data_IF_049263073964
#
_entry.id   IF_049263073964
#
_cell.length_a   1.000
_cell.length_b   1.000
_cell.length_c   1.000
_cell.angle_alpha   90.00
_cell.angle_beta   90.00
_cell.angle_gamma   90.00
#
_symmetry.space_group_name_H-M   'P 1'
#
loop_
_entity.id
_entity.type
_entity.pdbx_description
1 polymer ?
#
# COMPACT_ATOMS: atom_id res chain seq x y z
N UNK A 1 -6.11 -12.03 0.28
CA UNK A 1 -7.00 -10.88 -0.74
C UNK A 1 -6.04 -9.58 0.05
N UNK A 2 -5.60 -8.47 -0.92
CA UNK A 2 -4.89 -7.45 -0.66
C UNK A 2 -5.75 -6.34 0.11
N UNK A 3 -4.40 -6.07 1.90
CA UNK A 3 -4.95 -5.37 2.30
C UNK A 3 -5.48 -3.98 1.59
N UNK A 4 -6.26 -3.10 1.20
CA UNK A 4 -6.97 -1.72 0.19
C UNK A 4 -6.03 -0.87 1.13
N UNK A 5 -5.79 -0.11 0.13
CA UNK A 5 -5.47 1.11 0.50
C UNK A 5 -6.46 2.33 -0.44
N UNK A 6 -6.92 2.75 0.39
CA UNK A 6 -7.27 4.30 -0.24
C UNK A 6 -6.78 5.96 0.11
N UNK A 7 -6.07 6.34 -1.60
CA UNK A 7 -5.69 7.38 -1.66
C UNK A 7 -6.57 8.38 -2.56
N UNK A 8 -6.73 9.69 -1.92
CA UNK A 8 -7.44 10.81 -2.76
C UNK A 8 -8.71 10.21 -3.11
N UNK A 9 -9.64 8.73 -2.61
CA UNK A 9 -10.54 8.33 -3.32
C UNK A 9 -10.75 7.24 -4.12
N UNK A 10 -8.97 6.82 -4.14
CA UNK A 10 -8.93 5.32 -5.05
C UNK A 10 -8.27 4.22 -4.66
N UNK A 11 -9.18 3.54 -4.90
CA UNK A 11 -8.59 1.83 -4.19
C UNK A 11 -7.14 1.57 -5.18
N UNK A 12 -6.24 1.23 -4.06
CA UNK A 12 -5.42 0.54 -4.39
C UNK A 12 -5.44 -1.05 -4.07
N UNK A 13 -5.06 -1.79 -4.47
CA UNK A 13 -5.81 -3.53 -4.09
C UNK A 13 -4.22 -4.25 -4.63
N UNK A 14 -3.20 -3.39 -5.06
CA UNK A 14 -2.09 -3.87 -5.46
C UNK A 14 -0.84 -3.20 -5.10
N UNK A 15 0.07 -3.30 -5.04
CA UNK A 15 1.63 -2.90 -4.72
C UNK A 15 2.10 -1.78 -5.75
N UNK A 16 1.60 -2.10 -7.01
CA UNK A 16 2.27 -1.77 -7.83
C UNK A 16 0.76 -0.15 -8.19
N UNK A 17 -0.31 -0.69 -7.76
CA UNK A 17 -1.31 0.51 -7.86
C UNK A 17 -0.75 1.45 -6.61
N UNK A 18 -0.42 1.02 -5.80
CA UNK A 18 0.07 1.84 -4.45
C UNK A 18 1.15 2.88 -4.68
N UNK A 19 2.31 1.98 -5.63
CA UNK A 19 4.00 2.78 -5.80
C UNK A 19 3.34 3.63 -6.80
N UNK A 20 2.63 3.80 -7.36
CA UNK A 20 2.23 4.56 -8.69
C UNK A 20 1.63 5.92 -7.89
N UNK A 21 0.98 5.25 -6.87
CA UNK A 21 0.24 6.70 -6.02
C UNK A 21 1.09 7.43 -5.10
N UNK A 22 1.98 6.69 -4.83
CA UNK A 22 2.97 7.12 -3.63
C UNK A 22 3.63 8.01 -4.08
N UNK A 23 4.40 8.05 -5.64
CA UNK A 23 5.06 8.20 -6.83
C UNK A 23 6.67 7.67 -6.48
N UNK A 24 6.71 7.19 -6.05
CA UNK A 24 8.15 5.78 -5.32
C UNK A 24 8.09 4.41 -5.08
N UNK A 25 8.61 4.13 -6.05
CA UNK A 25 8.36 2.26 -5.59
C UNK A 25 9.62 2.16 -4.56
N UNK A 26 10.45 2.63 -4.09
CA UNK A 26 11.51 2.86 -2.87
C UNK A 26 10.55 2.77 -1.37
N UNK A 27 9.65 3.30 -1.60
CA UNK A 27 8.57 3.51 -0.66
C UNK A 27 8.14 2.03 -0.07
N UNK A 28 7.86 0.97 -1.03
CA UNK A 28 7.48 0.03 -0.73
C UNK A 28 8.05 -1.01 0.16
N UNK A 29 7.45 -1.46 1.52
CA UNK A 29 8.17 -2.68 2.33
C UNK A 29 7.76 -3.77 1.72
N UNK A 30 8.60 -4.88 1.29
CA UNK A 30 8.18 -5.97 0.84
C UNK A 30 8.29 -6.77 2.29
N UNK A 31 6.97 -7.93 2.03
CA UNK A 31 7.07 -8.94 3.25
C UNK A 31 8.42 -10.13 2.83
N UNK A 32 7.96 -10.63 1.56
CA UNK A 32 8.67 -11.10 0.95
C UNK A 32 8.81 -11.07 -0.37
N UNK A 33 9.95 -10.89 -1.33
CA UNK A 33 10.43 -10.26 -3.06
C UNK A 33 10.93 -11.09 -3.56
N UNK A 34 10.53 -11.87 -4.34
CA UNK A 34 10.98 -12.87 -5.24
C UNK A 34 10.93 -12.51 -7.04
N UNK A 35 10.34 -11.28 -7.13
CA UNK A 35 10.15 -11.32 -8.29
C UNK A 35 9.14 -10.37 -9.09
N UNK A 36 8.79 -9.43 -10.91
CA UNK A 36 8.32 -8.97 -10.80
C UNK A 36 6.61 -9.30 -10.72
N UNK A 37 6.35 -10.91 -10.64
CA UNK A 37 5.27 -11.15 -10.36
C UNK A 37 4.35 -10.86 -8.89
N UNK A 38 5.67 -10.21 -7.92
CA UNK A 38 5.04 -9.75 -6.49
C UNK A 38 4.40 -8.74 -6.72
N UNK A 39 4.67 -7.48 -7.76
CA UNK A 39 4.09 -6.61 -7.46
C UNK A 39 2.23 -6.63 -8.02
N UNK A 40 2.00 -7.47 -8.51
CA UNK A 40 0.55 -8.12 -8.53
C UNK A 40 0.14 -8.76 -7.56
N UNK A 41 0.30 -9.27 -6.81
CA UNK A 41 0.56 -10.30 -5.48
C UNK A 41 0.77 -8.91 -3.68
N UNK A 42 -0.16 -8.72 -3.08
CA UNK A 42 -0.12 -8.54 -2.03
C UNK A 42 0.92 -8.84 -0.68
N UNK A 43 1.97 -8.62 -1.31
CA UNK A 43 3.69 -9.28 -0.62
C UNK A 43 3.92 -7.86 0.31
N UNK A 44 3.42 -6.74 0.60
CA UNK A 44 3.93 -5.43 1.16
C UNK A 44 3.51 -5.47 2.81
N UNK A 45 3.87 -4.66 3.27
CA UNK A 45 3.57 -4.24 4.52
C UNK A 45 3.10 -2.97 4.74
N UNK A 46 2.00 -3.24 4.46
CA UNK A 46 0.86 -1.80 4.34
C UNK A 46 1.54 -0.63 5.12
N UNK A 47 1.05 -0.92 6.39
CA UNK A 47 1.68 -0.19 7.40
C UNK A 47 3.20 0.58 7.36
N UNK A 48 4.16 -0.70 7.50
CA UNK A 48 5.65 0.28 7.25
C UNK A 48 5.43 1.43 5.54
N UNK A 49 5.09 0.49 4.74
CA UNK A 49 4.91 1.51 3.28
C UNK A 49 4.33 2.69 3.73
N UNK A 50 2.74 3.26 4.45
CA UNK A 50 2.48 3.83 4.46
C UNK A 50 3.22 4.89 5.88
N UNK A 51 3.97 4.35 7.01
CA UNK A 51 4.79 4.94 7.46
C UNK A 51 6.03 5.64 7.04
N UNK A 52 6.79 5.00 6.26
CA UNK A 52 7.90 5.55 5.11
C UNK A 52 7.14 6.72 4.25
N UNK A 53 6.43 6.92 3.91
CA UNK A 53 5.33 7.69 2.94
C UNK A 53 5.22 9.41 3.58
N UNK A 54 4.88 9.26 4.77
CA UNK A 54 4.89 10.47 6.35
C UNK A 54 3.60 10.75 5.66
N UNK A 55 2.50 10.08 4.75
CA UNK A 55 1.17 10.42 4.84
C UNK A 55 0.38 10.22 6.13
N UNK A 56 -0.80 11.27 6.41
CA UNK A 56 -1.96 10.57 7.59
C UNK A 56 -2.36 9.34 6.96
N UNK A 57 -2.54 8.63 7.80
CA UNK A 57 -3.38 7.75 7.40
C UNK A 57 -4.25 6.74 8.69
N UNK A 58 -5.31 6.20 7.99
CA UNK A 58 -5.94 5.73 9.06
C UNK A 58 -6.48 4.10 8.93
N UNK A 59 -6.53 3.56 9.61
CA UNK A 59 -7.45 1.95 9.26
C UNK A 59 -8.50 1.88 9.82
N UNK A 60 -9.70 1.35 8.62
CA UNK A 60 -11.12 1.36 8.87
C UNK A 60 -11.42 0.08 9.64
N UNK A 61 -11.16 0.15 10.43
CA UNK A 61 -12.05 -0.68 11.31
C UNK A 61 -11.53 -1.94 11.51
N UNK A 62 -12.21 -3.39 11.59
CA UNK A 62 -12.16 -4.62 11.30
C UNK A 62 -11.49 -5.08 9.73
N UNK A 63 -11.95 -4.32 9.10
CA UNK A 63 -11.25 -4.27 7.51
C UNK A 63 -9.83 -4.37 7.16
N UNK A 64 -9.38 -4.89 6.38
CA UNK A 64 -7.67 -4.95 6.09
C UNK A 64 -7.98 -3.75 5.13
N UNK A 65 -8.36 -2.34 5.40
CA UNK A 65 -8.67 -0.96 4.33
C UNK A 65 -8.02 -0.11 5.41
N UNK A 66 -7.18 0.93 4.56
CA UNK A 66 -6.27 1.81 4.95
C UNK A 66 -6.50 2.70 3.89
N UNK A 67 -6.84 3.99 4.60
CA UNK A 67 -7.49 5.42 4.05
C UNK A 67 -5.89 6.30 4.70
N UNK A 68 -5.45 6.99 3.19
CA UNK A 68 -4.44 7.91 3.15
C UNK A 68 -4.86 9.65 2.82
N UNK A 69 -5.41 10.07 4.26
CA UNK A 69 -5.44 11.73 4.09
C UNK A 69 -3.76 12.40 3.82
N UNK A 70 -4.17 13.28 2.47
CA UNK A 70 -3.30 13.80 2.17
C UNK A 70 -3.38 15.50 2.13
#
# INVERSE_FOLDING_TARGET
MCTQVQIDGILCSTPRQLAARLGAEGLLEWVDHQGEMDWCLCVIDVPRTLERSALKWIREGESEMFVVER
#
